data_IF_937246598770
#
_entry.id   IF_937246598770
#
_cell.length_a   1.000
_cell.length_b   1.000
_cell.length_c   1.000
_cell.angle_alpha   90.00
_cell.angle_beta   90.00
_cell.angle_gamma   90.00
#
_symmetry.space_group_name_H-M   'P 1'
#
loop_
_entity.id
_entity.type
_entity.pdbx_description
1 polymer ?
#
# COMPACT_ATOMS: atom_id res chain seq x y z
N UNK A 1 -39.63 -27.90 -21.61
CA UNK A 1 -39.46 -27.68 -20.60
C UNK A 1 -37.61 -27.80 -21.03
N UNK A 2 -36.81 -26.71 -21.29
CA UNK A 2 -35.51 -26.18 -21.81
C UNK A 2 -34.81 -25.90 -20.07
N UNK A 3 -34.20 -26.94 -19.35
CA UNK A 3 -33.31 -26.89 -18.51
C UNK A 3 -32.57 -25.73 -18.70
N UNK A 4 -32.01 -24.76 -17.90
CA UNK A 4 -31.22 -23.46 -18.46
C UNK A 4 -29.90 -24.04 -17.62
N UNK A 5 -28.67 -23.56 -17.96
CA UNK A 5 -27.42 -24.44 -17.25
C UNK A 5 -27.32 -23.33 -15.65
N UNK A 6 -27.87 -23.59 -14.44
CA UNK A 6 -27.22 -23.51 -13.44
C UNK A 6 -26.38 -24.32 -12.74
N UNK A 7 -25.03 -23.44 -13.71
CA UNK A 7 -23.83 -23.95 -13.15
C UNK A 7 -22.97 -22.49 -12.91
N UNK A 8 -22.60 -22.47 -11.56
CA UNK A 8 -22.03 -21.32 -11.02
C UNK A 8 -20.59 -22.23 -10.47
N UNK A 9 -19.93 -22.31 -11.51
CA UNK A 9 -18.67 -23.51 -11.66
C UNK A 9 -17.65 -22.04 -11.99
N UNK A 10 -17.28 -21.94 -10.60
CA UNK A 10 -16.08 -20.80 -9.88
C UNK A 10 -14.78 -21.74 -10.92
N UNK A 11 -14.06 -20.37 -11.64
CA UNK A 11 -12.93 -20.81 -11.69
C UNK A 11 -11.61 -20.61 -11.14
N UNK A 12 -10.70 -21.71 -11.02
CA UNK A 12 -9.46 -21.15 -10.52
C UNK A 12 -8.95 -20.04 -10.57
N UNK A 13 -8.67 -19.00 -9.66
CA UNK A 13 -7.65 -17.94 -9.80
C UNK A 13 -6.42 -17.96 -10.16
N UNK A 14 -5.79 -17.59 -11.47
CA UNK A 14 -4.76 -17.34 -11.86
C UNK A 14 -3.96 -16.74 -10.79
N UNK A 15 -2.34 -16.81 -10.74
CA UNK A 15 -1.58 -15.69 -9.56
C UNK A 15 -1.26 -14.81 -10.35
N UNK A 16 -1.96 -13.62 -9.92
CA UNK A 16 -1.84 -12.25 -10.81
C UNK A 16 -1.61 -11.26 -9.53
N UNK A 17 -1.16 -10.09 -9.29
CA UNK A 17 -1.30 -9.18 -9.10
C UNK A 17 -1.98 -8.02 -10.14
N UNK A 18 -3.29 -7.35 -9.41
CA UNK A 18 -4.00 -6.31 -10.22
C UNK A 18 -3.47 -5.40 -9.31
N UNK A 19 -3.64 -4.06 -10.53
CA UNK A 19 -3.81 -2.58 -10.10
C UNK A 19 -5.15 -2.19 -10.24
N UNK A 20 -5.67 -1.92 -8.87
CA UNK A 20 -6.99 -1.26 -9.13
C UNK A 20 -7.11 -0.07 -8.65
N UNK A 21 -7.74 1.21 -9.30
CA UNK A 21 -7.81 2.45 -8.42
C UNK A 21 -9.61 2.16 -7.67
N UNK A 22 -9.06 2.50 -6.54
CA UNK A 22 -10.26 2.14 -5.75
C UNK A 22 -11.30 3.43 -5.51
N UNK A 23 -12.15 3.29 -5.95
CA UNK A 23 -12.36 4.94 -5.62
C UNK A 23 -13.36 5.16 -4.55
N UNK A 24 -13.82 6.60 -3.85
CA UNK A 24 -14.06 6.66 -2.63
C UNK A 24 -14.93 6.42 -1.93
N UNK A 25 -15.42 5.93 -0.75
CA UNK A 25 -16.13 4.84 0.07
C UNK A 25 -16.44 3.77 0.00
N UNK A 26 -15.78 3.15 -0.76
CA UNK A 26 -15.53 1.40 -0.65
C UNK A 26 -14.35 1.01 -0.16
N UNK A 27 -14.41 -0.03 1.08
CA UNK A 27 -12.78 -0.16 1.78
C UNK A 27 -12.26 -0.98 0.61
N UNK A 28 -11.24 -1.26 1.33
CA UNK A 28 -10.02 -1.86 0.42
C UNK A 28 -10.40 -3.59 0.50
N UNK A 29 -11.33 -4.09 1.37
CA UNK A 29 -11.91 -5.76 1.46
C UNK A 29 -13.12 -5.52 0.09
N UNK A 30 -13.75 -4.58 0.14
CA UNK A 30 -14.43 -4.20 -0.81
C UNK A 30 -13.97 -4.80 -2.40
N UNK A 31 -12.74 -4.20 -2.95
CA UNK A 31 -12.24 -4.86 -3.73
C UNK A 31 -11.31 -6.03 -3.75
N UNK A 32 -11.29 -6.44 -2.75
CA UNK A 32 -10.92 -7.68 -2.24
C UNK A 32 -12.33 -9.11 -3.16
N UNK A 33 -13.59 -8.54 -2.24
CA UNK A 33 -14.59 -9.60 -2.85
C UNK A 33 -15.21 -8.75 -4.29
N UNK A 34 -14.94 -8.13 -4.61
CA UNK A 34 -15.20 -7.78 -5.98
C UNK A 34 -13.97 -8.72 -6.86
N UNK A 35 -12.99 -8.35 -6.40
CA UNK A 35 -12.01 -9.84 -7.60
C UNK A 35 -12.33 -11.17 -6.89
N UNK A 36 -13.03 -11.68 -6.14
CA UNK A 36 -13.22 -12.87 -5.20
C UNK A 36 -14.26 -13.36 -6.46
N UNK A 37 -15.29 -12.63 -7.14
CA UNK A 37 -16.49 -13.03 -8.03
C UNK A 37 -16.29 -13.68 -8.91
N UNK A 38 -16.66 -15.07 -9.11
CA UNK A 38 -16.77 -15.77 -10.39
C UNK A 38 -15.27 -16.95 -9.70
N UNK A 39 -14.26 -16.62 -9.10
CA UNK A 39 -13.05 -17.31 -8.84
C UNK A 39 -13.34 -18.21 -7.71
N UNK A 40 -12.61 -19.06 -8.19
CA UNK A 40 -12.41 -20.05 -6.53
C UNK A 40 -10.94 -20.10 -6.39
N UNK A 41 -10.15 -19.29 -4.93
CA UNK A 41 -9.18 -19.28 -4.33
C UNK A 41 -8.61 -18.46 -3.50
N UNK A 42 -7.49 -18.16 -2.99
CA UNK A 42 -7.08 -17.17 -2.44
C UNK A 42 -7.32 -15.64 -3.33
N UNK A 43 -7.78 -14.48 -2.50
CA UNK A 43 -7.65 -13.39 -2.93
C UNK A 43 -7.25 -12.22 -1.62
N UNK A 44 -6.54 -11.68 -1.95
CA UNK A 44 -6.16 -10.63 -0.73
C UNK A 44 -5.64 -9.32 -1.55
N UNK A 45 -5.39 -8.13 -0.38
CA UNK A 45 -4.69 -6.91 -0.94
C UNK A 45 -3.14 -6.62 -0.06
N UNK A 46 -2.39 -5.41 -0.59
CA UNK A 46 -1.08 -4.76 -0.22
C UNK A 46 -1.11 -4.15 -0.20
N UNK A 47 -1.80 -3.20 1.76
CA UNK A 47 -1.85 -1.58 1.89
C UNK A 47 -2.92 -1.44 1.80
N UNK A 48 -3.81 -1.34 3.19
CA UNK A 48 -5.07 -0.67 3.28
C UNK A 48 -4.95 0.72 2.76
N UNK A 49 -6.15 1.14 1.69
CA UNK A 49 -6.67 2.49 1.85
C UNK A 49 -8.04 2.63 2.74
N UNK A 50 -7.79 3.36 3.22
CA UNK A 50 -9.21 4.43 4.16
C UNK A 50 -10.39 4.60 3.45
N UNK A 51 -11.69 4.30 3.26
CA UNK A 51 -12.44 4.50 2.93
C UNK A 51 -13.33 6.05 2.21
N UNK A 52 -12.31 6.95 2.78
CA UNK A 52 -12.57 8.22 2.11
C UNK A 52 -11.78 8.71 1.16
N UNK A 53 -10.51 7.63 0.71
CA UNK A 53 -9.20 7.64 0.34
C UNK A 53 -9.50 7.49 -1.16
N UNK A 54 -9.16 7.24 -2.56
CA UNK A 54 -9.12 6.64 -3.35
C UNK A 54 -7.78 6.43 -4.01
N UNK A 55 -7.33 5.89 -5.13
CA UNK A 55 -6.02 5.57 -6.10
C UNK A 55 -5.32 4.07 -5.92
N UNK A 56 -4.62 3.84 -6.20
CA UNK A 56 -3.94 2.56 -6.94
C UNK A 56 -3.99 1.61 -5.46
N UNK A 57 -4.84 0.36 -5.63
CA UNK A 57 -4.56 -0.77 -4.44
C UNK A 57 -4.07 -1.98 -5.38
N UNK A 58 -3.32 -2.45 -4.91
CA UNK A 58 -2.69 -4.13 -5.46
C UNK A 58 -3.32 -4.92 -4.47
N UNK A 59 -4.12 -5.55 -5.26
CA UNK A 59 -4.81 -6.89 -5.28
C UNK A 59 -4.50 -7.81 -6.10
N UNK A 60 -4.19 -9.03 -4.74
CA UNK A 60 -3.58 -10.40 -5.31
C UNK A 60 -4.36 -11.90 -5.43
N UNK A 61 -4.05 -12.35 -6.28
CA UNK A 61 -4.45 -12.98 -6.55
C UNK A 61 -3.80 -14.97 -6.50
N UNK A 62 -4.29 -16.13 -6.05
CA UNK A 62 -3.87 -17.53 -6.15
C UNK A 62 -2.58 -17.21 -4.88
N UNK A 63 -1.58 -17.53 -4.87
CA UNK A 63 -0.38 -18.19 -4.90
C UNK A 63 0.77 -16.21 -4.66
N UNK A 64 0.28 -15.34 -5.34
CA UNK A 64 0.57 -14.08 -5.43
C UNK A 64 0.38 -13.38 -3.90
N UNK A 65 -0.46 -13.67 -3.26
CA UNK A 65 -0.84 -13.23 -1.96
C UNK A 65 0.18 -13.72 -0.78
N UNK A 66 0.74 -14.71 -1.16
CA UNK A 66 2.25 -14.75 -0.53
C UNK A 66 3.59 -13.62 -0.19
N UNK A 67 3.55 -12.83 -1.65
CA UNK A 67 4.02 -11.83 -1.65
C UNK A 67 4.03 -10.19 -0.82
N UNK A 68 2.08 -10.54 -0.39
CA UNK A 68 2.07 -9.48 0.39
C UNK A 68 2.61 -8.43 0.96
N UNK A 69 3.58 -8.73 1.97
CA UNK A 69 4.73 -8.05 2.24
C UNK A 69 5.69 -7.39 2.00
N UNK A 70 6.06 -7.73 0.92
CA UNK A 70 7.38 -7.65 -0.08
C UNK A 70 6.27 -6.29 -1.08
N UNK A 71 5.09 -6.58 -1.45
CA UNK A 71 4.79 -5.13 -1.88
C UNK A 71 4.24 -4.00 -0.59
N UNK A 72 3.76 -4.18 0.30
CA UNK A 72 3.65 -3.55 1.46
C UNK A 72 4.86 -2.69 1.85
N UNK A 73 5.83 -3.15 1.66
CA UNK A 73 7.25 -2.44 1.95
C UNK A 73 7.96 -1.66 1.10
N UNK A 74 7.06 -1.75 0.13
CA UNK A 74 7.09 -0.38 -0.85
C UNK A 74 7.02 0.98 -0.78
N UNK A 75 7.49 2.43 -1.27
CA UNK A 75 7.45 3.48 -0.90
C UNK A 75 6.44 3.92 -2.02
N UNK A 76 5.17 4.82 -1.28
CA UNK A 76 4.00 5.27 -1.67
C UNK A 76 3.89 7.02 -2.03
N UNK A 77 3.13 6.83 -3.12
CA UNK A 77 3.21 8.40 -3.50
C UNK A 77 1.78 8.84 -3.55
N UNK A 78 1.23 9.96 -2.48
CA UNK A 78 -0.03 10.27 -2.18
C UNK A 78 -0.17 11.66 -2.87
N UNK A 79 -1.75 11.82 -3.37
CA UNK A 79 -1.61 13.34 -3.69
C UNK A 79 -2.75 13.68 -2.45
N UNK A 80 -2.30 14.30 -1.70
CA UNK A 80 -3.02 14.60 -0.20
C UNK A 80 -3.32 16.02 -0.34
N UNK A 81 -4.44 16.59 -0.02
CA UNK A 81 -5.03 17.35 0.45
C UNK A 81 -5.49 17.80 1.96
N UNK A 82 -4.69 18.86 2.58
CA UNK A 82 -4.67 19.58 3.99
C UNK A 82 -5.84 20.28 4.00
N UNK A 83 -6.34 20.61 4.96
CA UNK A 83 -7.53 21.30 5.31
C UNK A 83 -7.34 22.28 6.83
N UNK A 84 -6.85 23.47 6.76
CA UNK A 84 -6.70 24.50 7.53
C UNK A 84 -7.68 25.21 8.72
N UNK A 85 -7.57 25.13 9.42
CA UNK A 85 -8.37 26.43 10.77
C UNK A 85 -8.98 24.97 11.51
N UNK A 86 -9.27 23.94 11.24
CA UNK A 86 -9.86 23.00 12.16
C UNK A 86 -9.45 21.33 12.01
N UNK A 87 -9.94 20.69 13.68
CA UNK A 87 -9.65 19.39 13.52
C UNK A 87 -10.36 18.25 13.36
N UNK A 88 -10.13 16.86 12.70
CA UNK A 88 -11.09 16.04 12.61
C UNK A 88 -10.90 14.97 14.11
N UNK A 89 -11.74 14.21 14.88
CA UNK A 89 -11.66 13.21 15.39
C UNK A 89 -10.94 11.53 15.02
N UNK A 90 -10.98 11.80 13.22
CA UNK A 90 -10.17 10.88 12.33
C UNK A 90 -9.31 10.99 11.88
N UNK A 91 -9.09 12.50 11.69
CA UNK A 91 -8.17 13.05 10.74
C UNK A 91 -8.57 13.12 9.68
N UNK A 92 -9.58 12.38 9.45
CA UNK A 92 -10.11 13.00 7.97
C UNK A 92 -11.78 13.13 8.33
N UNK A 93 -11.98 13.32 6.53
CA UNK A 93 -13.93 13.89 6.88
C UNK A 93 -14.59 12.86 7.22
N UNK A 94 -14.70 11.72 7.32
CA UNK A 94 -15.51 10.83 8.38
C UNK A 94 -15.67 10.83 9.73
N UNK A 95 -14.35 11.66 10.01
CA UNK A 95 -14.39 12.07 12.10
C UNK A 95 -15.76 13.31 11.97
N UNK A 96 -15.86 13.83 13.05
CA UNK A 96 -16.27 14.78 13.77
C UNK A 96 -15.48 16.05 13.32
N UNK A 97 -15.82 17.30 12.61
CA UNK A 97 -15.13 18.19 12.30
C UNK A 97 -14.92 19.44 12.96
N UNK A 98 -14.19 19.82 13.63
CA UNK A 98 -14.20 21.11 14.83
C UNK A 98 -13.34 21.96 14.52
N UNK A 99 -14.18 23.61 14.28
CA UNK A 99 -12.78 24.43 14.84
C UNK A 99 -11.82 24.31 15.70
N UNK A 100 -10.34 24.50 15.19
CA UNK A 100 -9.69 24.64 15.84
C UNK A 100 -9.62 25.75 17.18
N UNK A 101 -9.94 25.36 17.95
CA UNK A 101 -9.37 26.51 19.40
C UNK A 101 -8.00 26.25 19.54
N UNK A 102 -6.83 27.53 19.65
CA UNK A 102 -5.82 26.99 20.61
C UNK A 102 -5.81 27.28 22.09
N UNK A 103 -5.08 26.47 22.24
CA UNK A 103 -5.28 26.09 23.92
C UNK A 103 -4.21 27.53 24.34
N UNK A 104 -4.68 28.48 25.41
CA UNK A 104 -4.33 29.57 25.82
C UNK A 104 -2.54 29.43 26.60
N UNK A 105 -2.16 27.98 26.20
CA UNK A 105 -0.50 28.14 26.44
C UNK A 105 -0.01 28.07 25.41
N UNK A 106 -0.46 28.30 24.73
CA UNK A 106 0.23 27.77 23.03
C UNK A 106 0.60 29.75 22.22
N UNK A 107 -0.70 30.26 23.01
CA UNK A 107 -0.31 31.97 22.83
C UNK A 107 0.94 32.46 23.08
N UNK A 108 1.54 32.11 24.19
CA UNK A 108 2.75 32.52 25.12
C UNK A 108 3.96 31.94 24.51
N UNK A 109 3.96 31.30 23.74
CA UNK A 109 5.43 31.26 23.17
C UNK A 109 5.95 31.35 21.34
N UNK A 110 4.79 31.86 20.50
CA UNK A 110 5.06 32.49 19.38
C UNK A 110 5.78 33.75 19.04
N UNK A 111 7.27 33.08 18.49
CA UNK A 111 8.20 34.43 18.33
C UNK A 111 7.27 35.62 16.85
N UNK A 112 7.87 36.33 16.90
CA UNK A 112 6.99 37.56 16.71
C UNK A 112 7.21 37.98 15.62
N UNK A 113 6.08 36.74 14.60
CA UNK A 113 6.26 37.00 13.05
C UNK A 113 5.33 36.48 12.38
N UNK A 114 4.56 37.33 11.76
CA UNK A 114 3.04 36.85 10.78
C UNK A 114 1.76 36.07 11.82
N UNK A 115 0.94 36.31 12.64
CA UNK A 115 -0.44 36.22 12.37
C UNK A 115 -1.41 37.02 12.51
N UNK A 116 -1.81 37.36 11.15
CA UNK A 116 -2.83 38.39 10.98
C UNK A 116 -4.10 38.26 10.98
N UNK A 117 -4.05 37.65 12.86
CA UNK A 117 -5.76 38.25 13.06
C UNK A 117 -6.78 39.49 12.54
N UNK A 118 -7.08 39.18 12.14
CA UNK A 118 -8.47 40.00 11.86
C UNK A 118 -9.51 39.80 13.39
N UNK A 119 -9.29 41.39 14.09
CA UNK A 119 -10.93 41.11 15.06
C UNK A 119 -11.95 41.12 14.58
N UNK A 120 -12.60 39.55 15.13
CA UNK A 120 -13.86 39.58 15.00
C UNK A 120 -14.16 38.01 14.88
N UNK A 121 -13.42 37.30 14.08
CA UNK A 121 -13.33 35.47 13.61
C UNK A 121 -12.12 34.80 14.59
N UNK A 122 -12.41 34.06 15.65
CA UNK A 122 -11.49 33.04 16.09
C UNK A 122 -10.48 32.34 14.91
N UNK A 123 -10.59 32.33 13.83
CA UNK A 123 -9.85 31.30 12.91
C UNK A 123 -8.20 31.79 12.71
N UNK A 124 -7.90 30.84 12.62
CA UNK A 124 -6.02 31.02 12.17
C UNK A 124 -6.11 31.05 10.93
N UNK A 125 -5.52 31.92 9.95
CA UNK A 125 -5.66 31.84 8.80
C UNK A 125 -3.41 31.78 8.52
N UNK A 126 -3.61 31.05 7.68
CA UNK A 126 -1.94 30.44 6.95
C UNK A 126 -2.29 30.91 5.71
N UNK A 127 -0.51 31.30 5.42
CA UNK A 127 -0.01 31.53 4.13
C UNK A 127 0.26 30.44 3.20
N UNK A 128 0.36 30.90 2.12
CA UNK A 128 1.35 29.51 1.53
C UNK A 128 3.02 29.72 2.14
N UNK A 129 3.49 30.80 2.50
CA UNK A 129 4.90 30.91 2.60
C UNK A 129 5.38 30.33 4.24
N UNK A 130 3.56 30.58 5.20
CA UNK A 130 4.02 29.36 6.24
C UNK A 130 3.56 28.21 6.20
N UNK A 131 3.08 27.51 5.50
CA UNK A 131 3.25 26.01 4.77
C UNK A 131 4.24 25.62 4.39
N UNK A 132 5.31 26.55 3.54
CA UNK A 132 5.97 26.35 3.16
C UNK A 132 7.33 25.97 3.96
N UNK A 133 7.29 27.05 4.94
CA UNK A 133 8.47 26.70 6.17
C UNK A 133 8.52 25.62 7.48
N UNK A 134 7.09 25.23 7.17
CA UNK A 134 6.93 23.99 8.11
C UNK A 134 7.22 22.42 7.38
N UNK A 135 7.18 22.53 5.72
CA UNK A 135 7.24 21.51 5.26
C UNK A 135 8.74 20.68 5.54
N UNK A 136 9.74 21.22 5.37
CA UNK A 136 10.86 21.03 5.54
C UNK A 136 11.51 19.98 7.20
N UNK A 137 10.34 20.37 8.00
CA UNK A 137 10.28 19.74 9.60
C UNK A 137 9.66 18.01 8.79
N UNK A 138 9.31 18.23 8.07
CA UNK A 138 8.42 16.85 7.59
C UNK A 138 9.23 15.83 6.93
N UNK A 139 10.35 16.25 6.12
CA UNK A 139 10.99 15.48 5.52
C UNK A 139 12.28 14.98 5.92
N UNK A 140 12.87 13.38 5.52
CA UNK A 140 13.49 12.29 6.23
C UNK A 140 12.98 11.45 6.95
N UNK A 141 13.59 11.39 8.17
CA UNK A 141 12.57 10.41 9.36
C UNK A 141 11.94 11.26 10.39
N UNK A 142 10.74 10.75 10.69
CA UNK A 142 10.21 11.47 11.23
C UNK A 142 9.42 10.19 12.34
N UNK A 143 8.61 11.18 13.63
CA UNK A 143 8.04 10.76 14.58
C UNK A 143 6.82 10.56 14.23
N UNK A 144 5.60 9.64 13.65
CA UNK A 144 4.39 9.76 14.03
C UNK A 144 3.50 8.52 15.01
N UNK A 145 2.78 9.07 15.60
CA UNK A 145 1.74 8.20 16.46
C UNK A 145 1.02 7.48 15.69
N UNK A 146 0.99 6.54 16.19
CA UNK A 146 -0.03 5.68 15.45
C UNK A 146 -1.62 5.47 15.57
N UNK A 147 -2.41 6.33 14.34
CA UNK A 147 -4.06 6.68 14.50
C UNK A 147 -4.91 5.41 14.84
N UNK A 148 -5.92 5.94 15.70
CA UNK A 148 -6.74 4.55 16.52
C UNK A 148 -7.11 4.07 15.44
N UNK A 149 -7.61 4.55 14.57
CA UNK A 149 -8.56 3.66 13.62
C UNK A 149 -7.46 3.34 12.11
N UNK A 150 -6.54 2.56 12.93
CA UNK A 150 -5.42 1.86 12.12
C UNK A 150 -5.78 0.15 12.90
N UNK A 151 -5.45 -0.51 11.75
CA UNK A 151 -5.00 -2.04 11.93
C UNK A 151 -3.81 -2.75 12.37
N UNK A 152 -3.41 -1.92 12.89
CA UNK A 152 -1.97 -2.35 14.39
C UNK A 152 -2.60 -2.28 15.33
N UNK A 153 -2.29 -3.90 15.52
CA UNK A 153 -2.68 -4.34 16.97
C UNK A 153 -1.90 -3.99 18.57
N UNK A 154 -2.68 -3.72 19.21
CA UNK A 154 -1.70 -3.16 20.68
C UNK A 154 -2.67 -4.26 21.59
N UNK A 155 -1.77 -5.03 22.31
CA UNK A 155 -2.45 -6.17 23.07
C UNK A 155 -2.88 -7.14 22.61
N UNK A 156 -3.16 -7.58 21.12
CA UNK A 156 -3.33 -8.80 20.57
C UNK A 156 -4.68 -7.94 19.57
N UNK A 157 -5.32 -7.09 19.59
CA UNK A 157 -6.15 -6.19 19.16
C UNK A 157 -6.02 -4.89 18.22
N UNK A 158 -6.25 -5.01 17.01
CA UNK A 158 -6.77 -4.08 16.46
C UNK A 158 -7.16 -2.41 17.38
N UNK A 159 -6.57 -1.72 17.01
CA UNK A 159 -6.68 -0.07 17.15
C UNK A 159 -8.10 0.38 16.87
N UNK A 160 -8.23 -0.11 15.38
CA UNK A 160 -9.58 0.62 15.04
C UNK A 160 -11.08 -0.55 15.30
N UNK A 161 -10.83 -1.37 16.13
CA UNK A 161 -11.97 -1.97 16.85
C UNK A 161 -11.97 -1.74 18.62
N UNK A 162 -11.20 -1.20 18.96
CA UNK A 162 -10.92 -0.08 20.35
C UNK A 162 -11.48 0.87 20.05
N UNK A 163 -11.10 1.74 18.48
CA UNK A 163 -12.26 3.48 18.15
C UNK A 163 -13.42 2.98 18.03
N UNK A 164 -13.55 2.28 17.61
CA UNK A 164 -15.39 1.49 17.30
C UNK A 164 -16.19 1.40 18.31
N UNK A 165 -15.26 1.22 19.58
CA UNK A 165 -16.71 0.86 20.78
C UNK A 165 -16.30 2.25 21.67
N UNK A 166 -15.69 3.73 20.82
CA UNK A 166 -14.95 4.78 21.89
C UNK A 166 -14.26 4.37 22.90
N UNK A 167 -13.40 3.40 23.11
CA UNK A 167 -12.33 3.16 23.71
C UNK A 167 -11.17 4.08 23.61
N UNK A 168 -10.53 4.81 24.62
CA UNK A 168 -9.48 5.46 24.48
C UNK A 168 -8.20 4.46 24.62
N UNK A 169 -7.04 3.97 23.58
CA UNK A 169 -6.24 3.35 23.83
C UNK A 169 -5.00 4.51 23.75
N UNK A 170 -3.35 4.19 24.35
CA UNK A 170 -2.21 4.66 24.29
C UNK A 170 -1.79 3.84 22.88
N UNK A 171 -1.89 5.04 21.74
CA UNK A 171 -0.92 4.47 20.47
C UNK A 171 0.62 4.76 20.37
N UNK A 172 1.20 3.10 19.73
CA UNK A 172 2.43 3.68 19.59
C UNK A 172 3.04 4.67 19.27
N UNK A 173 4.25 4.99 19.75
CA UNK A 173 4.99 5.81 18.05
C UNK A 173 6.05 5.36 17.12
N UNK A 174 6.08 5.90 15.62
CA UNK A 174 6.82 5.14 14.90
C UNK A 174 7.18 6.22 14.25
N UNK A 175 8.99 5.34 14.25
CA UNK A 175 9.24 6.29 13.28
C UNK A 175 9.06 5.88 11.62
N UNK A 176 8.83 7.02 11.03
CA UNK A 176 8.47 6.60 9.46
C UNK A 176 9.40 7.62 8.09
N UNK A 177 9.74 7.57 7.49
CA UNK A 177 10.00 8.13 6.36
C UNK A 177 9.26 8.87 5.14
N UNK A 178 9.78 9.94 4.99
CA UNK A 178 9.21 10.79 3.78
C UNK A 178 10.44 10.96 3.46
N UNK A 179 10.26 10.51 1.88
CA UNK A 179 11.30 10.98 1.08
C UNK A 179 11.38 12.38 0.22
N UNK A 180 9.99 12.49 0.23
CA UNK A 180 9.63 13.95 -0.38
C UNK A 180 8.18 14.70 0.03
N UNK A 181 8.38 15.83 -0.15
CA UNK A 181 7.07 16.72 0.67
C UNK A 181 6.68 17.83 -0.33
N UNK A 182 5.82 17.78 -1.28
CA UNK A 182 5.72 18.83 -1.54
C UNK A 182 4.32 19.63 -2.22
N UNK A 183 4.41 20.98 -1.79
CA UNK A 183 3.25 21.75 -1.74
C UNK A 183 3.26 22.11 -3.17
N UNK A 184 1.51 21.33 -3.97
CA UNK A 184 1.68 21.87 -5.28
C UNK A 184 0.66 23.43 -5.65
N UNK A 185 0.02 23.43 -4.48
CA UNK A 185 -1.24 24.50 -4.86
C UNK A 185 -1.87 25.01 -3.47
N UNK A 186 -2.08 25.96 -2.58
CA UNK A 186 -2.27 26.29 -2.11
C UNK A 186 -3.49 27.34 -2.06
N UNK A 187 -4.67 26.93 -1.80
CA UNK A 187 -5.89 27.95 -1.61
C UNK A 187 -5.88 28.86 -0.56
N UNK A 188 -5.92 30.48 -0.65
CA UNK A 188 -5.79 31.19 0.68
C UNK A 188 -7.39 31.35 1.26
N UNK A 189 -8.01 31.57 -0.02
CA UNK A 189 -9.69 31.50 0.66
C UNK A 189 -10.06 30.35 1.47
N UNK A 190 -9.96 29.01 0.51
CA UNK A 190 -10.47 27.83 1.40
C UNK A 190 -9.68 27.40 2.65
N UNK A 191 -8.14 27.89 2.77
CA UNK A 191 -7.32 27.30 3.72
C UNK A 191 -7.25 26.40 3.81
N UNK A 192 -6.42 25.90 2.42
CA UNK A 192 -6.51 24.81 2.10
C UNK A 192 -4.73 24.01 1.29
N UNK A 193 -4.02 23.06 1.50
CA UNK A 193 -2.76 22.68 0.79
C UNK A 193 -3.13 21.67 0.16
N UNK A 194 -3.15 21.37 -1.25
CA UNK A 194 -2.53 20.17 -2.04
C UNK A 194 -0.82 19.68 -1.82
N UNK A 195 -0.67 18.50 -1.07
CA UNK A 195 0.55 18.24 -1.26
C UNK A 195 0.79 16.79 -2.33
N UNK A 196 2.03 16.45 -2.72
CA UNK A 196 2.31 15.35 -3.38
C UNK A 196 3.60 14.60 -2.05
N UNK A 197 3.48 13.55 -1.39
CA UNK A 197 4.17 13.05 -0.50
C UNK A 197 4.72 11.55 -0.59
N UNK A 198 5.71 11.54 -0.81
CA UNK A 198 6.26 10.36 -1.48
C UNK A 198 7.20 9.77 -0.07
N UNK A 199 6.38 8.62 0.73
CA UNK A 199 6.75 8.11 2.32
C UNK A 199 7.12 6.78 2.28
N UNK A 200 7.76 6.34 3.30
CA UNK A 200 7.79 4.84 3.20
C UNK A 200 6.59 3.76 4.36
N UNK A 201 6.96 2.69 3.73
CA UNK A 201 6.25 1.89 4.48
C UNK A 201 5.54 2.56 5.99
N UNK A 202 4.23 2.28 6.18
CA UNK A 202 4.03 2.99 7.38
C UNK A 202 3.80 4.06 7.93
N UNK A 203 4.02 5.16 6.88
CA UNK A 203 3.04 6.22 7.29
C UNK A 203 2.37 6.70 7.07
N UNK A 204 1.50 7.49 7.61
CA UNK A 204 -0.03 7.40 7.74
C UNK A 204 0.06 9.00 7.16
N UNK A 205 -0.54 9.18 6.26
CA UNK A 205 -0.74 10.29 5.65
C UNK A 205 -2.21 11.49 6.24
N UNK A 206 -3.16 10.60 7.13
CA UNK A 206 -3.70 11.75 7.82
C UNK A 206 -3.15 12.20 8.87
N UNK A 207 -2.26 11.21 9.69
CA UNK A 207 -1.23 12.32 10.93
C UNK A 207 -0.35 13.14 9.82
N UNK A 208 0.26 13.19 8.83
CA UNK A 208 0.87 14.22 8.39
C UNK A 208 0.45 15.33 8.09
N UNK A 209 -1.06 15.27 7.75
CA UNK A 209 -1.76 16.64 7.85
C UNK A 209 -1.93 17.34 9.04
N UNK A 210 -2.77 16.38 10.06
CA UNK A 210 -2.59 16.60 11.31
C UNK A 210 -1.30 17.39 11.88
N UNK A 211 -0.04 16.67 11.88
CA UNK A 211 1.24 17.26 12.05
C UNK A 211 1.92 18.43 11.84
N UNK A 212 1.57 18.61 10.41
CA UNK A 212 1.17 19.80 9.37
C UNK A 212 0.77 21.23 10.36
N UNK A 213 -0.49 21.21 10.24
CA UNK A 213 -1.64 21.76 11.13
C UNK A 213 -1.37 21.99 12.46
N UNK A 214 -0.69 21.15 13.59
CA UNK A 214 -0.30 21.51 14.63
C UNK A 214 0.84 22.37 14.46
N UNK A 215 1.76 22.28 13.66
CA UNK A 215 3.02 22.36 13.40
C UNK A 215 2.75 24.47 13.12
N UNK A 216 1.49 24.49 12.40
CA UNK A 216 1.24 25.64 11.86
C UNK A 216 0.17 26.32 12.95
N UNK A 217 0.29 25.71 14.28
CA UNK A 217 -0.75 26.59 15.33
C UNK A 217 -1.86 26.70 15.04
N UNK A 218 -3.04 25.84 13.50
CA UNK A 218 -3.93 26.42 13.41
C UNK A 218 -4.57 25.33 13.40
N UNK A 219 -4.20 23.46 13.42
CA UNK A 219 -4.88 22.40 13.40
C UNK A 219 -5.07 22.01 11.91
N UNK A 220 -5.30 20.93 11.59
CA UNK A 220 -5.40 20.23 9.96
C UNK A 220 -5.81 19.18 9.95
N UNK A 221 -6.49 18.46 9.09
CA UNK A 221 -6.61 17.38 8.58
C UNK A 221 -6.78 16.51 7.40
N UNK A 222 -6.81 15.69 6.96
CA UNK A 222 -6.45 14.97 5.59
C UNK A 222 -8.44 15.38 4.68
N UNK A 223 -8.89 16.64 3.80
CA UNK A 223 -9.51 16.66 3.54
C UNK A 223 -9.94 15.73 2.42
N UNK A 224 -8.69 14.94 1.55
CA UNK A 224 -8.97 14.18 0.20
C UNK A 224 -7.66 13.62 0.51
N UNK A 225 -7.50 12.36 -0.31
CA UNK A 225 -6.38 11.52 -0.20
C UNK A 225 -6.27 10.57 -1.51
N UNK A 226 -5.24 10.65 -2.47
CA UNK A 226 -5.27 9.77 -3.76
C UNK A 226 -4.14 8.96 -3.21
N UNK A 227 -3.81 7.89 -3.63
CA UNK A 227 -2.47 6.99 -3.54
C UNK A 227 -1.99 6.82 -4.87
N UNK A 228 -1.34 7.70 -5.38
CA UNK A 228 -0.85 7.48 -6.82
C UNK A 228 -0.18 6.62 -7.54
N UNK A 229 0.82 6.20 -6.70
CA UNK A 229 2.02 5.62 -6.70
C UNK A 229 2.42 4.21 -5.61
N UNK A 230 2.61 2.99 -5.90
CA UNK A 230 3.49 1.82 -4.83
C UNK A 230 4.83 1.72 -5.45
N UNK A 231 5.77 1.92 -5.15
CA UNK A 231 7.07 1.72 -6.08
C UNK A 231 6.36 2.06 -7.14
N UNK A 232 7.43 1.14 -8.15
CA UNK A 232 6.89 1.56 -9.67
C UNK A 232 5.86 1.67 -10.37
N UNK A 233 4.86 1.06 -9.36
CA UNK A 233 3.23 0.87 -9.91
C UNK A 233 2.24 2.30 -9.89
N UNK A 234 1.59 2.30 -11.17
CA UNK A 234 1.08 3.85 -11.27
C UNK A 234 -0.57 3.51 -11.13
N UNK A 235 -1.38 4.63 -10.56
CA UNK A 235 -2.74 4.45 -10.61
C UNK A 235 -3.21 4.59 -12.00
N UNK A 236 -2.10 5.51 -13.12
CA UNK A 236 -2.48 5.06 -14.66
C UNK A 236 -2.68 3.90 -15.08
N UNK A 237 -1.78 3.21 -15.16
CA UNK A 237 -2.23 1.31 -15.41
C UNK A 237 -3.35 1.14 -14.39
N UNK A 238 -3.99 1.29 -13.42
CA UNK A 238 -5.27 0.45 -13.12
C UNK A 238 -6.30 0.21 -13.61
N UNK A 239 -6.86 -0.84 -13.28
CA UNK A 239 -8.15 -0.94 -13.86
C UNK A 239 -9.31 -0.42 -12.65
N UNK A 240 -10.13 -0.24 -13.20
CA UNK A 240 -11.41 0.21 -12.03
C UNK A 240 -12.56 -1.32 -12.09
N UNK A 241 -12.66 -0.94 -10.56
CA UNK A 241 -13.46 -1.90 -9.91
C UNK A 241 -14.53 -2.81 -10.54
N UNK A 242 -15.49 -2.36 -11.38
CA UNK A 242 -16.68 -2.88 -12.39
C UNK A 242 -15.87 -4.21 -13.29
N UNK A 243 -14.60 -3.27 -13.60
CA UNK A 243 -14.02 -4.63 -14.70
C UNK A 243 -13.35 -5.49 -14.18
N UNK A 244 -13.19 -5.75 -12.71
CA UNK A 244 -12.45 -6.68 -12.37
C UNK A 244 -13.74 -8.37 -12.73
N UNK A 245 -13.14 -9.24 -13.32
CA UNK A 245 -13.62 -10.54 -13.76
C UNK A 245 -12.62 -11.67 -13.73
N UNK A 246 -13.35 -12.47 -13.75
CA UNK A 246 -11.86 -13.96 -14.23
C UNK A 246 -11.20 -13.90 -15.37
N UNK A 247 -12.20 -13.43 -16.42
CA UNK A 247 -11.67 -13.35 -17.80
C UNK A 247 -10.24 -12.46 -17.72
N UNK A 248 -10.28 -10.94 -17.22
CA UNK A 248 -9.03 -9.91 -17.24
C UNK A 248 -8.05 -10.83 -16.26
N UNK A 249 -8.39 -11.56 -15.38
CA UNK A 249 -7.17 -12.23 -14.84
C UNK A 249 -6.49 -13.54 -15.74
N UNK A 250 -7.34 -14.06 -16.43
CA UNK A 250 -6.44 -14.86 -17.46
C UNK A 250 -4.79 -14.89 -17.77
N UNK A 251 -4.96 -13.77 -18.67
CA UNK A 251 -3.35 -13.16 -19.29
C UNK A 251 -2.92 -12.20 -18.65
N UNK A 252 -1.58 -11.91 -18.03
CA UNK A 252 -0.89 -10.52 -17.74
C UNK A 252 -1.54 -9.53 -18.93
N UNK A 253 -1.40 -8.19 -18.63
CA UNK A 253 -1.63 -6.86 -19.70
C UNK A 253 -1.98 -5.73 -18.98
N UNK A 254 -2.63 -4.82 -19.58
CA UNK A 254 -2.44 -3.49 -18.43
C UNK A 254 -3.42 -3.78 -16.98
N UNK A 255 -2.52 -3.39 -16.11
CA UNK A 255 -3.64 -3.41 -14.37
C UNK A 255 -3.11 -4.82 -14.33
N UNK A 256 -3.17 -5.96 -14.75
CA UNK A 256 -2.71 -7.31 -14.09
C UNK A 256 -1.42 -7.64 -14.79
N UNK A 257 -0.75 -7.58 -13.34
CA UNK A 257 0.79 -8.07 -13.32
C UNK A 257 0.49 -10.09 -13.25
N UNK A 258 1.74 -10.55 -13.72
CA UNK A 258 2.74 -11.91 -13.21
C UNK A 258 3.05 -11.48 -12.33
N UNK A 259 3.25 -12.52 -11.68
CA UNK A 259 4.51 -12.38 -10.60
C UNK A 259 5.81 -12.02 -10.93
N UNK A 260 6.35 -12.10 -12.30
CA UNK A 260 7.66 -11.47 -12.15
C UNK A 260 7.95 -10.32 -12.73
N UNK A 261 6.63 -9.74 -13.47
CA UNK A 261 6.38 -8.20 -13.28
C UNK A 261 6.05 -7.72 -11.95
N UNK A 262 5.27 -8.20 -11.34
CA UNK A 262 4.91 -7.67 -10.14
C UNK A 262 6.20 -7.78 -9.18
N UNK A 263 7.35 -8.37 -9.57
CA UNK A 263 8.66 -8.57 -8.09
C UNK A 263 9.52 -8.33 -9.57
N UNK A 264 9.52 -7.51 -10.36
CA UNK A 264 11.09 -7.20 -11.02
C UNK A 264 11.56 -6.02 -10.19
N UNK A 265 11.21 -5.10 -9.26
CA UNK A 265 12.23 -4.53 -8.07
C UNK A 265 13.10 -5.18 -7.48
N UNK A 266 13.01 -6.71 -7.43
CA UNK A 266 13.74 -7.42 -6.85
C UNK A 266 14.68 -8.02 -7.98
N UNK A 267 16.10 -8.07 -7.62
CA UNK A 267 17.20 -8.76 -9.06
C UNK A 267 16.47 -10.42 -9.55
N UNK A 268 16.73 -10.92 -10.33
CA UNK A 268 16.07 -11.66 -10.52
C UNK A 268 17.96 -12.81 -10.72
N UNK A 269 17.71 -14.13 -10.36
CA UNK A 269 19.21 -15.08 -10.24
C UNK A 269 18.36 -16.75 -11.01
N UNK A 270 19.07 -16.58 -12.37
CA UNK A 270 19.14 -18.39 -12.83
C UNK A 270 20.09 -19.03 -11.74
N UNK A 271 19.84 -20.20 -11.40
CA UNK A 271 20.06 -21.17 -10.79
C UNK A 271 20.66 -22.81 -11.95
N UNK A 272 21.78 -23.63 -10.85
CA UNK A 272 21.83 -24.65 -12.01
C UNK A 272 21.15 -25.42 -11.61
N UNK A 273 21.08 -26.53 -12.09
CA UNK A 273 19.96 -27.77 -11.74
C UNK A 273 19.79 -28.60 -10.34
N UNK A 274 21.47 -28.44 -9.87
CA UNK A 274 21.27 -28.91 -8.50
C UNK A 274 20.74 -27.83 -7.31
N UNK A 275 21.04 -26.55 -7.52
CA UNK A 275 21.01 -25.42 -6.87
C UNK A 275 19.19 -25.36 -6.80
N UNK A 276 18.84 -25.41 -8.21
CA UNK A 276 17.21 -25.13 -8.59
C UNK A 276 16.01 -26.30 -7.45
N UNK A 277 17.15 -27.80 -7.76
CA UNK A 277 15.95 -28.35 -6.61
C UNK A 277 16.53 -28.00 -5.44
N UNK A 278 17.36 -28.08 -4.85
CA UNK A 278 17.58 -27.65 -3.75
C UNK A 278 16.80 -26.55 -3.25
N UNK A 279 16.78 -25.25 -3.98
CA UNK A 279 15.42 -24.12 -3.92
C UNK A 279 14.11 -25.03 -4.05
N UNK A 280 13.96 -25.32 -4.87
CA UNK A 280 12.40 -26.11 -4.81
C UNK A 280 11.91 -27.17 -3.47
N UNK A 281 13.13 -27.00 -2.96
CA UNK A 281 12.63 -27.67 -1.15
C UNK A 281 12.82 -26.99 -0.33
N UNK A 282 13.12 -25.46 -0.51
CA UNK A 282 13.19 -24.47 0.13
C UNK A 282 14.50 -24.59 1.47
N UNK A 283 15.69 -25.21 0.79
CA UNK A 283 16.57 -25.53 1.09
C UNK A 283 17.70 -24.43 1.18
N UNK A 284 18.52 -23.53 1.61
CA UNK A 284 19.63 -22.94 1.77
C UNK A 284 20.60 -22.69 0.25
N UNK A 285 20.86 -22.07 -0.49
CA UNK A 285 21.67 -21.53 -1.60
C UNK A 285 22.72 -20.96 -0.93
N UNK A 286 24.00 -21.77 -0.80
CA UNK A 286 25.57 -20.81 -0.80
C UNK A 286 25.80 -20.07 -1.37
N UNK A 287 25.22 -20.07 -2.73
CA UNK A 287 25.60 -19.34 -3.90
C UNK A 287 25.09 -17.73 -3.80
N UNK A 288 24.44 -17.27 -3.19
CA UNK A 288 23.81 -16.04 -3.09
C UNK A 288 24.24 -15.14 -2.20
N UNK A 289 24.86 -13.91 -2.73
CA UNK A 289 25.19 -12.77 -2.65
C UNK A 289 24.38 -11.86 -1.36
N UNK A 290 24.59 -11.21 -0.78
CA UNK A 290 23.75 -10.33 0.42
C UNK A 290 23.06 -9.80 -0.67
N UNK A 291 21.33 -9.64 -0.11
CA UNK A 291 20.24 -8.81 -0.66
C UNK A 291 19.47 -10.02 -0.60
N UNK A 292 17.97 -9.37 -1.37
CA UNK A 292 16.78 -10.37 -2.17
C UNK A 292 16.79 -10.49 -3.61
N UNK A 293 16.70 -11.82 -3.62
CA UNK A 293 16.50 -12.66 -5.05
C UNK A 293 15.66 -13.26 -5.55
N UNK A 294 15.29 -12.93 -6.54
CA UNK A 294 14.06 -13.76 -7.71
C UNK A 294 14.84 -15.35 -7.80
N UNK A 295 14.37 -15.90 -7.17
CA UNK A 295 15.47 -17.83 -7.91
C UNK A 295 14.34 -18.18 -8.69
N UNK A 296 15.18 -18.69 -10.23
CA UNK A 296 14.47 -19.45 -11.10
C UNK A 296 15.10 -20.78 -11.04
N UNK A 297 14.54 -21.61 -11.94
CA UNK A 297 15.23 -22.91 -12.11
C UNK A 297 13.89 -23.20 -13.22
N UNK A 298 14.85 -24.42 -13.71
CA UNK A 298 13.67 -25.25 -14.83
C UNK A 298 12.57 -24.17 -15.71
N UNK A 299 12.95 -23.11 -15.76
CA UNK A 299 12.10 -22.26 -16.61
C UNK A 299 11.20 -21.19 -16.12
N UNK A 300 11.43 -21.14 -14.36
CA UNK A 300 10.06 -20.74 -13.23
C UNK A 300 10.81 -19.96 -12.19
N UNK A 301 10.17 -19.05 -11.92
CA UNK A 301 10.25 -18.56 -10.24
C UNK A 301 10.09 -19.75 -9.53
N UNK A 302 11.09 -20.26 -8.67
CA UNK A 302 11.03 -20.85 -7.81
C UNK A 302 10.47 -20.04 -6.22
N UNK A 303 11.10 -19.12 -5.84
CA UNK A 303 10.79 -18.25 -4.60
C UNK A 303 11.89 -17.04 -4.67
N UNK A 304 11.32 -16.74 -3.56
CA UNK A 304 12.18 -15.23 -3.40
C UNK A 304 13.42 -15.98 -2.22
N UNK A 305 14.31 -15.49 -2.03
CA UNK A 305 15.58 -15.72 -0.94
C UNK A 305 16.36 -14.04 -0.98
N UNK A 306 16.25 -14.63 0.29
CA UNK A 306 17.54 -13.53 0.83
C UNK A 306 18.92 -14.17 1.36
N UNK A 307 19.95 -13.48 0.44
CA UNK A 307 21.30 -14.00 0.63
C UNK A 307 22.13 -12.93 1.81
N UNK A 308 22.69 -13.96 2.89
CA UNK A 308 23.37 -13.04 3.77
C UNK A 308 25.16 -12.88 3.31
N UNK A 309 25.63 -13.70 2.05
CA UNK A 309 26.76 -13.89 1.59
C UNK A 309 27.05 -14.74 2.32
N UNK A 310 27.04 -15.09 3.25
CA UNK A 310 27.40 -16.81 3.83
C UNK A 310 26.53 -17.64 3.54
N UNK A 311 25.44 -17.72 3.52
CA UNK A 311 24.24 -18.31 2.98
C UNK A 311 22.63 -17.52 2.95
N UNK A 312 21.92 -18.39 2.56
CA UNK A 312 20.52 -17.53 2.39
C UNK A 312 19.46 -18.26 2.62
N UNK A 313 18.48 -17.50 3.00
CA UNK A 313 17.25 -18.31 3.34
C UNK A 313 15.63 -18.00 2.50
N UNK A 314 14.67 -18.75 2.43
CA UNK A 314 13.79 -18.53 1.41
C UNK A 314 13.24 -17.97 2.09
N UNK A 315 12.18 -16.42 1.59
CA UNK A 315 11.61 -15.53 2.25
C UNK A 315 10.11 -16.29 1.98
N UNK A 316 9.99 -16.61 0.40
CA UNK A 316 8.40 -16.88 -0.54
C UNK A 316 8.27 -17.98 -1.25
N UNK A 317 8.09 -18.94 -1.08
CA UNK A 317 8.16 -20.22 -1.97
C UNK A 317 7.04 -20.67 -2.80
N UNK A 318 7.03 -20.53 -4.29
CA UNK A 318 5.97 -20.78 -4.99
C UNK A 318 5.77 -21.90 -4.92
N UNK A 319 4.65 -22.60 -4.93
CA UNK A 319 4.12 -24.67 -5.14
C UNK A 319 4.90 -25.03 -6.58
N UNK A 320 5.55 -25.65 -6.82
CA UNK A 320 5.93 -26.38 -7.78
C UNK A 320 4.28 -27.23 -8.47
N UNK A 321 4.04 -26.58 -10.23
CA UNK A 321 2.99 -27.27 -10.25
C UNK A 321 2.71 -29.06 -10.03
N UNK A 322 2.06 -29.94 -9.71
CA UNK A 322 2.12 -30.92 -9.57
C UNK A 322 2.59 -31.64 -10.75
N UNK A 323 3.69 -31.88 -11.40
CA UNK A 323 4.13 -32.90 -12.69
C UNK A 323 2.37 -33.67 -13.22
N UNK A 324 1.82 -33.10 -13.93
CA UNK A 324 0.87 -34.23 -14.66
C UNK A 324 1.85 -35.58 -14.84
N UNK A 325 1.09 -36.29 -14.65
CA UNK A 325 1.92 -37.78 -15.01
C UNK A 325 2.11 -38.15 -16.62
N UNK A 326 3.06 -37.08 -17.17
CA UNK A 326 3.45 -37.91 -18.48
C UNK A 326 4.65 -38.16 -18.30
N UNK A 327 4.83 -39.74 -18.53
CA UNK A 327 5.88 -40.02 -18.29
C UNK A 327 6.58 -39.54 -19.93
N UNK A 328 8.26 -38.83 -19.67
CA UNK A 328 8.89 -38.58 -21.28
C UNK A 328 9.10 -39.39 -22.17
N UNK A 329 7.99 -39.24 -23.09
CA UNK A 329 7.93 -39.69 -24.41
C UNK A 329 9.46 -39.89 -24.89
N UNK A 330 10.02 -41.15 -24.88
CA UNK A 330 11.44 -41.28 -25.67
C UNK A 330 11.65 -40.83 -26.94
N UNK A 331 12.56 -39.97 -27.41
CA UNK A 331 12.96 -39.71 -28.72
C UNK A 331 12.81 -41.22 -29.52
N UNK A 332 12.39 -41.31 -30.96
CA UNK A 332 12.52 -42.67 -31.26
C UNK A 332 14.04 -42.78 -31.70
N UNK A 333 14.13 -43.94 -31.75
CA UNK A 333 15.46 -44.47 -32.01
C UNK A 333 15.41 -44.52 -33.35
N UNK A 334 16.98 -44.16 -34.04
CA UNK A 334 17.15 -43.51 -35.02
C UNK A 334 17.71 -44.94 -35.56
N UNK A 335 17.30 -45.59 -36.06
CA UNK A 335 17.55 -46.75 -37.06
C UNK A 335 18.62 -46.38 -38.21
N UNK A 336 20.08 -46.81 -37.82
CA UNK A 336 21.23 -46.71 -38.83
C UNK A 336 20.86 -47.43 -40.15
N UNK A 337 21.20 -47.39 -41.31
CA UNK A 337 21.51 -48.01 -42.35
C UNK A 337 22.85 -47.44 -42.78
#
# INVERSE_FOLDING_TARGET
MTGGPSGNSRVPVPDRVILVDKPVGPTSFDMVRAARRGTKGRVGHSGTLDPFASGLLLVMTGTATRISSLLMGLPKEYDLLVRFGAVSSTGDPTGSIMPFAPSASVAAAGDEGSTTSAPGEGRIRVSAQDVLRVLDRFRGRITQRVPLTSAVKVDGEALYKKAHRGETAETPEREVMVYDLTMVEFDEEAQTARLLALVGSGTYARCLAEDIGAALGCGGYAGALRRTRIGSFSVEDAVRPEDLSPALYAEPGRGVLSLDEALSFIPGRELQETEARLASNGNELRSLPAGRYRVYGYGRLIGIYEGSGEGSRPLVMFPTPAQGGGSPERPPAVQGT
#
